data_IF_918210050192
#
_entry.id   IF_918210050192
#
_cell.length_a   1.000
_cell.length_b   1.000
_cell.length_c   1.000
_cell.angle_alpha   90.00
_cell.angle_beta   90.00
_cell.angle_gamma   90.00
#
_symmetry.space_group_name_H-M   'P 1'
#
loop_
_entity.id
_entity.type
_entity.pdbx_description
1 polymer ?
#
# COMPACT_ATOMS: atom_id res chain seq x y z
N UNK A 1 -8.38 39.97 58.32
CA UNK A 1 -7.21 38.55 58.77
C UNK A 1 -7.31 37.59 57.90
N UNK A 2 -8.01 37.64 57.04
CA UNK A 2 -9.00 36.06 56.20
C UNK A 2 -8.04 35.82 54.94
N UNK A 3 -7.64 36.78 54.43
CA UNK A 3 -6.80 36.65 53.06
C UNK A 3 -5.65 35.78 52.94
N UNK A 4 -5.13 35.55 54.06
CA UNK A 4 -3.65 34.44 54.58
C UNK A 4 -3.82 33.31 54.49
N UNK A 5 -5.30 33.18 54.83
CA UNK A 5 -5.49 31.70 55.03
C UNK A 5 -5.55 30.53 53.78
N UNK A 6 -6.47 31.66 52.56
CA UNK A 6 -6.62 31.27 51.16
C UNK A 6 -5.43 30.85 50.81
N UNK A 7 -4.24 31.81 50.25
CA UNK A 7 -2.64 31.14 50.12
C UNK A 7 -1.99 30.13 50.70
N UNK A 8 -2.48 29.31 52.25
CA UNK A 8 -2.03 28.18 52.38
C UNK A 8 -2.49 26.84 51.98
N UNK A 9 -3.61 26.98 51.24
CA UNK A 9 -3.72 25.50 50.57
C UNK A 9 -3.42 25.18 49.32
N UNK A 10 -3.29 26.98 48.40
CA UNK A 10 -2.60 26.09 46.89
C UNK A 10 -0.97 25.36 47.23
N UNK A 11 -0.58 25.34 48.41
CA UNK A 11 0.61 24.21 49.20
C UNK A 11 0.20 23.02 48.76
N UNK A 12 -1.19 22.78 49.27
CA UNK A 12 -1.14 21.08 49.03
C UNK A 12 -1.31 20.42 47.89
N UNK A 13 -0.41 19.04 47.56
CA UNK A 13 0.32 17.85 46.44
C UNK A 13 0.63 18.66 45.63
N UNK A 14 1.88 19.25 45.30
CA UNK A 14 2.31 18.83 44.13
C UNK A 14 3.34 17.44 44.81
N UNK A 15 2.66 16.53 44.21
CA UNK A 15 3.57 15.54 44.13
C UNK A 15 4.40 15.36 43.08
N UNK A 16 5.49 15.31 43.08
CA UNK A 16 6.58 15.50 41.49
C UNK A 16 6.69 14.11 41.24
N UNK A 17 6.92 13.88 40.22
CA UNK A 17 7.27 12.41 39.46
C UNK A 17 8.84 12.52 39.91
N UNK A 18 9.22 11.21 40.89
CA UNK A 18 10.20 10.43 41.09
C UNK A 18 10.88 10.34 40.06
N UNK A 19 12.56 10.61 39.63
CA UNK A 19 13.69 9.92 39.43
C UNK A 19 13.52 8.73 38.84
N UNK A 20 13.11 7.53 40.02
CA UNK A 20 13.06 6.05 39.71
C UNK A 20 11.74 6.03 39.16
N UNK A 21 10.99 6.90 39.14
CA UNK A 21 9.56 6.13 38.24
C UNK A 21 9.67 6.36 36.82
N UNK A 22 10.69 7.80 36.56
CA UNK A 22 11.00 8.26 35.45
C UNK A 22 11.87 7.23 34.71
N UNK A 23 13.15 6.53 35.70
CA UNK A 23 13.83 5.50 34.90
C UNK A 23 13.40 4.99 34.57
N UNK A 24 12.55 3.88 35.49
CA UNK A 24 11.76 2.83 35.15
C UNK A 24 10.83 3.20 33.92
N UNK A 25 9.97 3.84 33.57
CA UNK A 25 9.36 4.07 32.69
C UNK A 25 10.39 3.68 31.20
N UNK A 26 11.28 4.80 31.18
CA UNK A 26 12.22 4.62 30.11
C UNK A 26 13.19 3.30 29.76
N UNK A 27 13.02 2.56 31.05
CA UNK A 27 13.80 1.38 31.13
C UNK A 27 12.31 0.27 30.34
N UNK A 28 11.76 0.38 31.00
CA UNK A 28 10.65 -0.83 30.13
C UNK A 28 10.30 -0.51 28.67
N UNK A 29 10.27 1.08 28.14
CA UNK A 29 9.66 1.37 26.98
C UNK A 29 11.18 0.96 26.16
N UNK A 30 12.63 1.11 26.57
CA UNK A 30 13.61 0.37 25.94
C UNK A 30 13.65 -0.45 25.73
N UNK A 31 13.18 -1.21 26.61
CA UNK A 31 13.09 -3.26 25.94
C UNK A 31 12.42 -3.33 25.57
N UNK A 32 10.69 -2.84 24.97
CA UNK A 32 9.64 -3.23 23.95
C UNK A 32 9.82 -2.53 23.02
N UNK A 33 10.78 -1.18 22.58
CA UNK A 33 11.12 -0.54 21.58
C UNK A 33 12.40 -1.90 21.14
N UNK A 34 13.10 -2.28 21.89
CA UNK A 34 14.46 -3.71 21.32
C UNK A 34 13.82 -4.52 20.83
N UNK A 35 12.78 -5.24 20.77
CA UNK A 35 12.12 -6.45 20.50
C UNK A 35 11.44 -5.84 19.43
N UNK A 36 10.34 -4.99 19.00
CA UNK A 36 9.50 -4.35 18.07
C UNK A 36 10.48 -3.95 16.59
N UNK A 37 11.30 -3.03 17.21
CA UNK A 37 11.56 -2.77 15.65
C UNK A 37 12.43 -3.76 14.59
N UNK A 38 12.93 -5.12 14.73
CA UNK A 38 13.04 -6.36 13.94
C UNK A 38 11.67 -6.53 13.36
N UNK A 39 10.87 -6.55 14.14
CA UNK A 39 9.15 -7.35 13.63
C UNK A 39 8.72 -6.27 12.47
N UNK A 40 8.80 -4.89 12.98
CA UNK A 40 8.16 -3.97 12.20
C UNK A 40 8.50 -4.19 10.91
N UNK A 41 9.46 -4.04 10.55
CA UNK A 41 9.98 -3.98 8.96
C UNK A 41 10.20 -5.11 8.13
N UNK A 42 9.71 -6.01 8.45
CA UNK A 42 9.28 -7.70 8.05
C UNK A 42 7.66 -7.53 7.68
N UNK A 43 7.00 -7.16 8.65
CA UNK A 43 5.39 -6.75 8.37
C UNK A 43 5.01 -5.84 7.72
N UNK A 44 6.02 -4.78 7.33
CA UNK A 44 5.65 -3.85 6.43
C UNK A 44 6.10 -4.39 4.73
N UNK A 45 6.80 -5.40 4.54
CA UNK A 45 7.52 -5.76 3.63
C UNK A 45 6.49 -6.87 3.40
N UNK A 46 6.73 -8.16 3.65
CA UNK A 46 4.95 -8.45 4.01
C UNK A 46 3.85 -8.25 3.04
N UNK A 47 3.20 -6.50 4.10
CA UNK A 47 1.96 -5.97 3.57
C UNK A 47 2.30 -5.57 2.57
N UNK A 48 3.60 -4.97 1.66
CA UNK A 48 3.59 -4.27 0.79
C UNK A 48 3.86 -5.49 -1.00
N UNK A 49 4.17 -6.39 -0.41
CA UNK A 49 4.09 -7.65 -0.69
C UNK A 49 2.74 -8.12 -1.39
N UNK A 50 2.23 -8.43 -0.34
CA UNK A 50 0.72 -8.90 -0.16
C UNK A 50 -0.63 -7.88 -0.89
N UNK A 51 -0.11 -6.37 -0.75
CA UNK A 51 -0.57 -5.55 -1.50
C UNK A 51 -0.60 -5.65 -3.34
N UNK A 52 0.81 -5.90 -3.18
CA UNK A 52 0.88 -5.90 -4.85
C UNK A 52 0.38 -6.83 -5.52
N UNK A 53 0.90 -8.51 -4.92
CA UNK A 53 -0.12 -9.24 -5.32
C UNK A 53 -1.23 -9.25 -5.53
N UNK A 54 -2.00 -8.14 -4.96
CA UNK A 54 -3.81 -8.14 -4.57
C UNK A 54 -4.07 -7.44 -5.91
N UNK A 55 -3.62 -6.15 -5.71
CA UNK A 55 -3.61 -5.45 -6.99
C UNK A 55 -3.37 -6.26 -8.74
N UNK A 56 -2.23 -6.74 -8.66
CA UNK A 56 -1.98 -7.92 -10.08
C UNK A 56 -3.04 -8.91 -10.30
N UNK A 57 -3.20 -9.48 -9.22
CA UNK A 57 -4.68 -10.40 -9.32
C UNK A 57 -5.94 -9.37 -9.97
N UNK A 58 -6.09 -8.20 -9.61
CA UNK A 58 -7.46 -7.44 -9.92
C UNK A 58 -7.12 -6.91 -11.12
N UNK A 59 -5.67 -6.64 -11.71
CA UNK A 59 -5.30 -6.13 -13.00
C UNK A 59 -5.97 -7.36 -14.03
N UNK A 60 -5.22 -8.85 -13.73
CA UNK A 60 -5.21 -9.63 -14.63
C UNK A 60 -6.61 -10.19 -15.24
N UNK A 61 -7.54 -10.03 -13.62
CA UNK A 61 -9.11 -10.39 -14.14
C UNK A 61 -9.46 -9.49 -14.56
N UNK A 62 -9.25 -8.46 -14.68
CA UNK A 62 -10.25 -7.26 -15.58
C UNK A 62 -9.56 -7.41 -17.03
N UNK A 63 -8.35 -7.52 -17.25
CA UNK A 63 -7.71 -8.03 -18.35
C UNK A 63 -8.22 -9.26 -18.97
N UNK A 64 -8.49 -10.23 -18.30
CA UNK A 64 -9.15 -10.96 -19.22
C UNK A 64 -10.71 -10.94 -19.17
N UNK A 65 -11.12 -10.55 -18.77
CA UNK A 65 -12.59 -10.13 -18.85
C UNK A 65 -12.79 -9.41 -19.77
N UNK A 66 -11.99 -8.42 -20.18
CA UNK A 66 -11.80 -7.27 -21.46
C UNK A 66 -11.62 -8.41 -22.33
N UNK A 67 -10.56 -9.31 -22.79
CA UNK A 67 -10.02 -10.31 -23.91
C UNK A 67 -11.14 -11.50 -23.72
N UNK A 68 -11.99 -11.67 -22.72
CA UNK A 68 -13.35 -12.61 -23.26
C UNK A 68 -14.35 -11.57 -24.13
N UNK A 69 -14.53 -9.90 -24.18
CA UNK A 69 -15.34 -9.48 -24.42
C UNK A 69 -14.73 -9.23 -25.62
N UNK A 70 -13.74 -8.75 -26.35
CA UNK A 70 -13.09 -8.20 -26.96
C UNK A 70 -11.81 -9.19 -28.13
N UNK A 71 -11.74 -10.38 -27.91
CA UNK A 71 -10.62 -11.19 -27.95
C UNK A 71 -9.09 -10.90 -28.48
N UNK A 72 -8.83 -9.41 -27.64
CA UNK A 72 -7.43 -8.76 -27.66
C UNK A 72 -7.38 -8.37 -25.87
N UNK A 73 -6.05 -8.48 -26.03
CA UNK A 73 -5.49 -8.11 -24.74
C UNK A 73 -5.55 -6.39 -24.34
N UNK A 74 -5.87 -5.96 -23.21
CA UNK A 74 -6.47 -4.43 -23.10
C UNK A 74 -4.87 -4.04 -23.32
N UNK A 75 -5.24 -2.37 -23.59
CA UNK A 75 -3.93 -1.36 -23.68
C UNK A 75 -3.88 -1.02 -22.28
N UNK A 76 -2.60 -0.25 -21.69
CA UNK A 76 -2.59 0.48 -20.58
C UNK A 76 -2.33 1.72 -20.83
N UNK A 77 -2.71 2.64 -19.97
CA UNK A 77 -2.52 4.35 -20.14
C UNK A 77 -2.06 4.84 -19.02
N UNK A 78 -1.01 5.59 -19.12
CA UNK A 78 -0.51 6.15 -17.66
C UNK A 78 1.07 5.93 -17.45
N UNK A 79 1.62 6.50 -16.30
CA UNK A 79 2.99 5.87 -15.99
C UNK A 79 2.96 5.37 -14.54
N UNK A 80 3.41 5.98 -13.24
CA UNK A 80 3.66 5.67 -12.03
C UNK A 80 1.66 5.76 -11.48
N UNK A 81 0.64 6.19 -12.59
CA UNK A 81 -0.71 5.92 -12.12
C UNK A 81 -1.29 5.17 -13.64
N UNK A 82 -1.38 4.16 -13.65
CA UNK A 82 -1.74 3.74 -15.14
C UNK A 82 -3.53 3.17 -14.48
N UNK A 83 -3.86 2.80 -15.54
CA UNK A 83 -5.41 2.33 -15.90
C UNK A 83 -5.31 1.29 -17.19
N UNK A 84 -6.05 -0.10 -16.73
CA UNK A 84 -6.36 -0.71 -17.65
C UNK A 84 -7.25 -0.78 -18.40
N UNK A 85 -7.52 -0.91 -20.18
CA UNK A 85 -8.38 -0.57 -20.67
C UNK A 85 -9.51 -1.82 -20.47
N UNK A 86 -11.04 -1.16 -20.15
CA UNK A 86 -12.17 -1.81 -20.40
C UNK A 86 -13.03 -1.46 -21.21
N UNK A 87 -13.15 -0.94 -22.36
CA UNK A 87 -13.87 -0.73 -23.16
C UNK A 87 -13.05 -0.20 -24.44
N UNK A 88 -14.11 -0.15 -25.84
CA UNK A 88 -13.65 0.38 -27.06
C UNK A 88 -14.62 1.73 -26.82
N UNK A 89 -14.43 2.83 -27.80
CA UNK A 89 -15.01 4.27 -27.75
C UNK A 89 -15.92 3.68 -29.47
N UNK A 90 -17.07 4.61 -29.11
CA UNK A 90 -17.68 4.63 -30.62
C UNK A 90 -16.71 4.83 -31.78
N UNK A 91 -15.56 5.92 -31.79
CA UNK A 91 -14.95 6.11 -32.62
C UNK A 91 -13.15 5.19 -32.86
N UNK A 92 -13.40 4.00 -31.92
CA UNK A 92 -12.57 2.79 -31.98
C UNK A 92 -11.49 3.29 -31.18
N UNK A 93 -11.29 4.32 -30.22
CA UNK A 93 -10.48 4.55 -29.29
C UNK A 93 -10.66 3.46 -28.12
N UNK A 94 -9.62 3.23 -26.81
CA UNK A 94 -9.38 2.81 -25.82
C UNK A 94 -10.32 3.95 -24.81
N UNK A 95 -11.42 2.89 -24.28
CA UNK A 95 -11.96 3.31 -23.14
C UNK A 95 -11.20 2.95 -21.41
N UNK A 96 -11.05 3.66 -20.70
CA UNK A 96 -11.05 3.53 -18.95
C UNK A 96 -11.85 3.85 -18.36
N UNK A 97 -12.87 4.17 -18.83
CA UNK A 97 -13.94 5.10 -17.65
C UNK A 97 -14.26 3.82 -16.60
N UNK A 98 -14.24 2.68 -16.97
CA UNK A 98 -14.24 2.14 -15.61
C UNK A 98 -13.74 1.32 -15.03
N UNK A 99 -12.23 1.56 -14.87
CA UNK A 99 -10.82 0.90 -14.89
C UNK A 99 -10.92 1.95 -13.19
N UNK A 100 -10.44 1.58 -12.54
CA UNK A 100 -9.49 2.06 -11.17
C UNK A 100 -8.46 2.16 -11.26
N UNK A 101 -7.62 3.50 -10.85
CA UNK A 101 -6.53 3.78 -10.87
C UNK A 101 -5.20 2.79 -10.11
N UNK A 102 -4.40 2.54 -10.69
CA UNK A 102 -3.82 1.36 -10.31
C UNK A 102 -2.36 2.52 -9.57
N UNK A 103 -1.86 2.58 -8.59
CA UNK A 103 -0.69 3.38 -8.77
C UNK A 103 0.41 2.31 -7.87
N UNK A 104 1.49 2.37 -9.35
CA UNK A 104 2.72 1.47 -9.63
C UNK A 104 2.79 2.09 -10.93
N UNK A 105 3.86 1.04 -11.46
CA UNK A 105 3.98 0.46 -12.78
C UNK A 105 3.78 -0.79 -13.19
N UNK A 106 3.39 -0.42 -14.35
CA UNK A 106 3.70 -1.96 -15.47
C UNK A 106 4.44 -1.96 -16.53
N UNK A 107 5.21 -2.82 -16.90
CA UNK A 107 5.80 -3.32 -17.74
C UNK A 107 4.81 -3.26 -18.67
N UNK A 108 5.51 -2.50 -20.17
CA UNK A 108 5.17 -2.50 -21.39
C UNK A 108 3.92 -1.26 -22.10
N UNK A 109 3.89 -0.63 -21.05
CA UNK A 109 3.76 1.12 -21.19
C UNK A 109 3.45 1.77 -22.57
N UNK A 110 2.46 1.95 -23.21
CA UNK A 110 2.80 2.34 -24.48
C UNK A 110 2.62 1.45 -25.38
N UNK A 111 3.37 0.02 -25.51
CA UNK A 111 3.41 -1.00 -26.41
C UNK A 111 1.91 -1.41 -26.72
N UNK A 112 1.79 -2.45 -28.15
CA UNK A 112 0.78 -3.02 -28.86
C UNK A 112 -0.13 -3.84 -27.32
N UNK A 113 0.92 -4.40 -26.33
CA UNK A 113 0.12 -5.79 -26.40
C UNK A 113 0.65 -5.49 -24.52
N UNK A 114 1.03 -4.75 -23.25
CA UNK A 114 1.63 -4.92 -22.38
C UNK A 114 1.24 -5.86 -21.72
N UNK A 115 -0.51 -6.85 -22.04
CA UNK A 115 -0.44 -7.57 -20.85
C UNK A 115 -0.57 -9.20 -22.03
N UNK A 116 -0.02 -9.16 -22.81
CA UNK A 116 0.25 -10.35 -23.96
C UNK A 116 0.15 -11.42 -23.08
N UNK A 117 -1.12 -12.39 -23.38
CA UNK A 117 -1.05 -13.93 -22.68
C UNK A 117 -1.61 -13.82 -21.56
N UNK A 118 -1.90 -12.90 -21.03
CA UNK A 118 -2.57 -12.29 -19.44
C UNK A 118 -0.84 -11.88 -18.70
N UNK A 119 -0.21 -12.85 -19.44
CA UNK A 119 1.76 -12.14 -18.88
C UNK A 119 1.90 -10.46 -18.54
N UNK A 120 2.55 -10.17 -16.99
CA UNK A 120 2.72 -8.67 -16.94
C UNK A 120 3.82 -8.92 -15.88
N UNK A 121 4.41 -7.55 -15.60
CA UNK A 121 4.88 -6.98 -14.41
C UNK A 121 4.47 -5.94 -13.51
N UNK A 122 3.96 -5.92 -12.63
CA UNK A 122 3.42 -4.70 -12.15
C UNK A 122 4.66 -4.73 -10.39
N UNK A 123 4.86 -3.33 -10.94
CA UNK A 123 5.85 -2.92 -9.35
C UNK A 123 5.38 -1.59 -8.48
N UNK A 124 4.96 -1.97 -7.32
CA UNK A 124 4.66 -0.83 -6.18
C UNK A 124 5.64 -1.26 -5.37
N UNK A 125 5.58 0.20 -5.18
CA UNK A 125 6.53 0.74 -3.77
C UNK A 125 8.04 -0.62 -3.51
N UNK A 126 8.51 -0.53 -4.13
CA UNK A 126 9.67 -1.63 -4.77
C UNK A 126 10.04 -3.25 -4.66
N UNK A 127 8.16 -3.58 -4.54
CA UNK A 127 7.61 -4.93 -4.45
C UNK A 127 7.24 -4.80 -6.51
N UNK A 128 8.22 -6.10 -6.92
CA UNK A 128 7.70 -6.79 -8.04
C UNK A 128 6.46 -7.64 -8.01
N UNK A 129 5.28 -7.92 -8.66
CA UNK A 129 4.76 -8.64 -8.80
C UNK A 129 4.23 -9.01 -10.53
N UNK A 130 4.55 -10.16 -10.49
CA UNK A 130 4.46 -11.17 -11.98
C UNK A 130 3.54 -12.00 -11.80
N UNK A 131 2.90 -11.38 -13.43
CA UNK A 131 1.72 -12.29 -13.53
C UNK A 131 2.74 -13.64 -14.74
N UNK A 132 2.22 -14.29 -15.00
CA UNK A 132 2.35 -15.02 -15.80
C UNK A 132 1.26 -16.17 -16.67
N UNK A 133 1.45 -16.74 -17.69
CA UNK A 133 0.53 -16.66 -19.01
C UNK A 133 -0.45 -17.85 -18.11
N UNK A 134 -0.07 -18.73 -17.47
CA UNK A 134 -0.86 -19.80 -16.90
C UNK A 134 -2.17 -19.09 -15.42
N UNK A 135 -1.78 -18.19 -15.50
CA UNK A 135 -2.51 -16.96 -14.13
C UNK A 135 -2.02 -16.98 -12.84
N UNK A 136 -0.54 -17.67 -12.37
CA UNK A 136 -0.44 -17.42 -11.09
C UNK A 136 0.51 -15.79 -11.15
N UNK A 137 0.03 -15.77 -9.92
CA UNK A 137 0.53 -13.91 -9.65
C UNK A 137 1.68 -14.42 -8.65
N UNK A 138 3.08 -14.23 -8.75
CA UNK A 138 3.96 -14.09 -7.56
C UNK A 138 4.45 -12.45 -6.95
N UNK A 139 4.79 -12.63 -6.15
CA UNK A 139 5.73 -11.61 -6.28
C UNK A 139 7.29 -11.82 -5.43
N UNK A 140 8.20 -11.00 -6.32
CA UNK A 140 10.04 -11.54 -5.58
C UNK A 140 9.40 -11.22 -3.69
#
# INVERSE_FOLDING_TARGET
MELRQQLKNLKQNRKGFTLVELIVVIAIIGILAGIMLPRYYSFTDDARRGAAISEAKSIRTMSETFYAKYGKWPEVSGDSNFKVQTGVESDGDPSYSDSPTFTGTIDGIGTADPMKDGTFEYEKAGETATCDEDGAVTAD
#
